data_IF_327542606516
#
_entry.id   IF_327542606516
#
_cell.length_a   1.000
_cell.length_b   1.000
_cell.length_c   1.000
_cell.angle_alpha   90.00
_cell.angle_beta   90.00
_cell.angle_gamma   90.00
#
_symmetry.space_group_name_H-M   'P 1'
#
loop_
_entity.id
_entity.type
_entity.pdbx_description
1 polymer ?
#
# COMPACT_ATOMS: atom_id res chain seq x y z
N UNK A 1 -22.22 19.79 -27.09
CA UNK A 1 -21.43 20.08 -26.43
C UNK A 1 -21.44 19.93 -24.59
N UNK A 2 -21.36 18.41 -24.08
CA UNK A 2 -22.45 18.24 -23.04
C UNK A 2 -21.09 19.80 -22.08
N UNK A 3 -21.98 20.16 -21.11
CA UNK A 3 -21.25 21.19 -20.01
C UNK A 3 -20.83 20.45 -19.29
N UNK A 4 -19.02 20.94 -19.01
CA UNK A 4 -18.37 20.32 -18.32
C UNK A 4 -18.59 20.99 -16.65
N UNK A 5 -18.77 19.74 -16.08
CA UNK A 5 -19.24 19.94 -14.99
C UNK A 5 -18.44 20.05 -13.74
N UNK A 6 -16.73 20.12 -14.35
CA UNK A 6 -15.59 20.64 -13.14
C UNK A 6 -16.09 19.81 -11.79
N UNK A 7 -16.52 18.69 -11.92
CA UNK A 7 -16.43 17.59 -11.01
C UNK A 7 -15.93 16.45 -11.30
N UNK A 8 -14.29 15.61 -10.26
CA UNK A 8 -14.33 14.67 -10.44
C UNK A 8 -14.54 13.96 -9.37
N UNK A 9 -14.87 12.55 -9.20
CA UNK A 9 -15.51 11.36 -8.20
C UNK A 9 -14.05 11.01 -7.57
N UNK A 10 -13.80 10.46 -6.75
CA UNK A 10 -12.77 9.88 -5.99
C UNK A 10 -13.62 8.73 -5.00
N UNK A 11 -13.39 7.23 -5.58
CA UNK A 11 -14.13 6.27 -4.63
C UNK A 11 -12.49 5.76 -3.58
N UNK A 12 -12.91 5.76 -2.12
CA UNK A 12 -12.24 5.34 -1.32
C UNK A 12 -12.12 3.94 -0.46
N UNK A 13 -11.86 3.10 -0.33
CA UNK A 13 -11.91 1.72 0.56
C UNK A 13 -12.11 2.44 2.70
N UNK A 14 -11.88 3.50 2.46
CA UNK A 14 -11.49 4.09 4.36
C UNK A 14 -10.90 4.80 4.30
N UNK A 15 -10.74 5.69 5.31
CA UNK A 15 -10.23 6.56 6.14
C UNK A 15 -9.24 5.81 7.25
N UNK A 16 -9.33 4.71 7.38
CA UNK A 16 -8.82 3.92 8.85
C UNK A 16 -7.06 3.72 8.38
N UNK A 17 -6.76 3.82 7.49
CA UNK A 17 -5.80 3.54 7.39
C UNK A 17 -4.67 4.91 7.34
N UNK A 18 -3.37 4.76 7.47
CA UNK A 18 -2.20 6.01 6.97
C UNK A 18 -2.18 7.04 5.24
N UNK A 19 -2.55 5.51 4.63
CA UNK A 19 -2.13 5.71 3.27
C UNK A 19 -3.13 6.66 2.70
N UNK A 20 -4.59 6.00 2.57
CA UNK A 20 -6.10 6.83 2.13
C UNK A 20 -5.72 8.76 2.72
N UNK A 21 -5.96 8.71 3.78
CA UNK A 21 -6.04 10.56 4.06
C UNK A 21 -4.68 11.05 3.59
N UNK A 22 -3.89 10.47 3.37
CA UNK A 22 -2.41 11.40 2.66
C UNK A 22 -2.47 11.32 0.97
N UNK A 23 -2.92 10.28 0.43
CA UNK A 23 -3.09 10.48 -0.69
C UNK A 23 -4.11 11.57 -1.12
N UNK A 24 -5.46 11.26 -0.61
CA UNK A 24 -6.58 12.22 -1.16
C UNK A 24 -6.42 13.23 -0.81
N UNK A 25 -5.44 13.73 0.17
CA UNK A 25 -5.05 15.05 0.71
C UNK A 25 -4.47 15.82 -0.46
N UNK A 26 -3.35 15.04 -1.10
CA UNK A 26 -2.47 15.37 -2.49
C UNK A 26 -3.46 16.15 -3.56
N UNK A 27 -4.62 14.78 -4.07
CA UNK A 27 -5.40 14.67 -5.03
C UNK A 27 -6.02 16.11 -4.80
N UNK A 28 -7.04 15.88 -3.85
CA UNK A 28 -7.68 17.14 -3.47
C UNK A 28 -7.29 18.44 -3.80
N UNK A 29 -5.83 19.23 -2.96
CA UNK A 29 -5.04 20.12 -3.44
C UNK A 29 -4.86 20.28 -4.76
N UNK A 30 -4.19 19.28 -5.76
CA UNK A 30 -4.11 19.27 -7.11
C UNK A 30 -5.34 19.46 -7.99
N UNK A 31 -6.46 19.04 -7.74
CA UNK A 31 -7.55 18.98 -8.61
C UNK A 31 -8.13 20.28 -7.96
N UNK A 32 -7.96 20.65 -6.78
CA UNK A 32 -8.54 22.56 -6.30
C UNK A 32 -7.82 23.63 -7.24
N UNK A 33 -6.57 22.86 -7.19
CA UNK A 33 -5.88 24.21 -8.16
C UNK A 33 -6.02 24.03 -9.64
N UNK A 34 -6.51 23.11 -10.04
CA UNK A 34 -7.03 23.12 -11.73
C UNK A 34 -8.13 23.29 -12.23
N UNK A 35 -8.54 24.03 -10.62
CA UNK A 35 -10.35 24.34 -10.69
C UNK A 35 -11.85 23.03 -11.16
N UNK A 36 -11.07 21.70 -10.74
CA UNK A 36 -12.02 20.26 -10.05
C UNK A 36 -12.47 20.55 -9.22
N UNK A 37 -13.68 20.42 -8.52
CA UNK A 37 -14.30 19.86 -7.19
C UNK A 37 -14.31 18.87 -7.22
N UNK A 38 -13.53 18.08 -6.12
CA UNK A 38 -13.49 16.44 -5.87
C UNK A 38 -14.55 15.86 -5.00
N UNK A 39 -15.19 14.74 -5.64
CA UNK A 39 -16.62 14.22 -4.91
C UNK A 39 -16.05 13.15 -4.26
N UNK A 40 -15.93 12.78 -2.79
CA UNK A 40 -14.91 11.48 -2.61
C UNK A 40 -16.52 10.56 -2.08
N UNK A 41 -16.68 9.05 -2.43
CA UNK A 41 -17.16 8.36 -1.63
C UNK A 41 -16.32 7.25 -0.95
N UNK A 42 -17.33 6.72 -0.26
CA UNK A 42 -16.39 5.72 0.81
C UNK A 42 -16.80 5.00 -0.02
N UNK A 43 -16.47 3.43 0.13
CA UNK A 43 -16.57 2.02 -0.35
C UNK A 43 -16.44 1.34 0.81
N UNK A 44 -16.39 1.33 1.58
CA UNK A 44 -16.33 -0.14 2.71
C UNK A 44 -15.60 -0.87 2.95
N UNK A 45 -14.49 -0.59 1.67
CA UNK A 45 -13.64 -1.63 1.43
C UNK A 45 -14.56 -2.86 0.35
N UNK A 46 -15.31 -2.89 -0.02
CA UNK A 46 -16.38 -3.99 -0.64
C UNK A 46 -16.54 -3.41 -1.97
N UNK A 47 -16.44 -4.41 -3.17
CA UNK A 47 -16.16 -4.55 -4.19
C UNK A 47 -18.15 -4.06 -4.96
N UNK A 48 -18.90 -4.37 -4.51
CA UNK A 48 -19.90 -3.89 -4.93
C UNK A 48 -20.34 -2.96 -4.34
N UNK A 49 -20.02 -2.32 -3.13
CA UNK A 49 -20.08 -0.89 -3.14
C UNK A 49 -19.48 -0.06 -3.98
N UNK A 50 -18.34 -0.06 -4.28
CA UNK A 50 -17.08 0.47 -5.06
C UNK A 50 -18.15 0.68 -6.63
N UNK A 51 -18.64 -0.28 -6.99
CA UNK A 51 -19.28 -0.43 -8.52
C UNK A 51 -20.83 0.53 -8.27
N UNK A 52 -21.42 0.19 -7.49
CA UNK A 52 -22.69 1.36 -6.87
C UNK A 52 -22.05 2.60 -6.81
N UNK A 53 -21.05 2.87 -6.26
CA UNK A 53 -20.28 4.58 -6.03
C UNK A 53 -19.99 4.93 -7.50
N UNK A 54 -19.31 3.94 -8.12
CA UNK A 54 -18.75 4.11 -9.64
C UNK A 54 -20.27 5.09 -10.37
N UNK A 55 -21.25 3.94 -10.17
CA UNK A 55 -22.54 4.22 -10.91
C UNK A 55 -23.12 5.58 -10.68
N UNK A 56 -23.14 5.82 -9.63
CA UNK A 56 -23.68 6.94 -8.49
C UNK A 56 -22.83 7.95 -9.29
N UNK A 57 -21.66 8.13 -8.74
CA UNK A 57 -20.65 9.16 -9.73
C UNK A 57 -20.91 9.33 -11.00
N UNK A 58 -21.26 8.47 -12.20
CA UNK A 58 -21.66 8.85 -13.30
C UNK A 58 -22.99 8.92 -13.51
N UNK A 59 -24.04 8.58 -12.90
CA UNK A 59 -25.30 9.32 -12.62
C UNK A 59 -25.26 11.07 -12.50
N UNK A 60 -24.06 11.30 -11.46
CA UNK A 60 -24.20 12.53 -11.21
C UNK A 60 -22.89 13.51 -12.33
N UNK A 61 -23.13 13.14 -13.52
CA UNK A 61 -22.62 13.72 -14.38
C UNK A 61 -20.96 13.92 -14.11
N UNK A 62 -20.03 13.32 -13.38
CA UNK A 62 -18.89 13.92 -13.22
C UNK A 62 -18.09 13.54 -14.74
N UNK A 63 -17.27 14.32 -14.50
CA UNK A 63 -15.94 14.62 -15.81
C UNK A 63 -14.93 13.46 -15.71
N UNK A 64 -14.81 12.83 -14.52
CA UNK A 64 -13.63 11.71 -14.58
C UNK A 64 -14.03 10.75 -13.34
N UNK A 65 -13.52 9.64 -13.00
CA UNK A 65 -13.86 9.24 -11.70
C UNK A 65 -12.63 8.55 -11.55
N UNK A 66 -11.57 8.36 -10.08
CA UNK A 66 -10.48 8.14 -9.70
C UNK A 66 -10.85 6.84 -8.71
N UNK A 67 -10.26 6.14 -8.84
CA UNK A 67 -10.77 4.44 -8.31
C UNK A 67 -10.09 3.96 -6.94
N UNK A 68 -9.56 4.17 -5.77
CA UNK A 68 -8.56 3.70 -4.68
C UNK A 68 -9.03 2.60 -4.81
N UNK A 69 -8.44 1.27 -5.48
CA UNK A 69 -9.53 0.03 -5.71
C UNK A 69 -9.27 -1.15 -4.98
N UNK A 70 -10.37 -1.54 -4.31
CA UNK A 70 -10.34 -2.86 -3.39
C UNK A 70 -9.93 -3.87 -3.70
N UNK A 71 -10.34 -4.29 -5.52
CA UNK A 71 -9.78 -5.58 -6.05
C UNK A 71 -10.82 -5.33 -7.73
N UNK A 72 -11.20 -6.96 -7.95
CA UNK A 72 -11.63 -6.47 -9.09
C UNK A 72 -11.93 -8.09 -9.17
N UNK A 73 -13.14 -8.02 -10.09
CA UNK A 73 -14.20 -9.62 -10.20
C UNK A 73 -14.36 -9.26 -11.91
N UNK A 74 -14.85 -10.41 -12.39
CA UNK A 74 -14.83 -10.29 -13.97
C UNK A 74 -16.23 -9.38 -14.39
N UNK A 75 -17.23 -9.58 -13.08
CA UNK A 75 -18.18 -8.42 -13.24
C UNK A 75 -17.87 -7.21 -13.25
N UNK A 76 -16.59 -6.93 -12.31
CA UNK A 76 -16.70 -5.68 -11.81
C UNK A 76 -15.89 -5.20 -13.66
N UNK A 77 -15.11 -5.91 -14.16
CA UNK A 77 -14.39 -5.36 -15.27
C UNK A 77 -15.08 -5.40 -16.54
N UNK A 78 -16.68 -6.13 -16.35
CA UNK A 78 -17.65 -5.84 -17.65
C UNK A 78 -18.09 -4.47 -17.07
N UNK A 79 -18.47 -3.94 -16.11
CA UNK A 79 -19.08 -2.70 -15.78
C UNK A 79 -18.09 -1.49 -16.14
N UNK A 80 -16.70 -1.66 -15.83
CA UNK A 80 -16.26 -0.33 -15.84
C UNK A 80 -15.96 -0.75 -17.59
N UNK A 81 -15.62 -1.46 -18.52
CA UNK A 81 -15.90 -1.21 -20.01
C UNK A 81 -17.06 -0.86 -20.33
N UNK A 82 -18.31 -0.84 -19.77
CA UNK A 82 -19.56 -0.23 -20.09
C UNK A 82 -19.63 1.52 -19.97
N UNK A 83 -18.49 2.07 -18.63
CA UNK A 83 -18.50 3.41 -18.48
C UNK A 83 -17.72 4.03 -19.83
N UNK A 84 -18.57 5.20 -20.39
CA UNK A 84 -18.49 6.27 -21.16
C UNK A 84 -17.61 7.27 -21.04
N UNK A 85 -17.17 7.03 -19.79
CA UNK A 85 -16.20 8.38 -18.34
C UNK A 85 -15.08 8.11 -18.45
N UNK A 86 -13.88 9.03 -18.47
CA UNK A 86 -12.46 8.73 -18.05
C UNK A 86 -12.75 8.03 -16.69
N UNK A 87 -11.68 6.97 -16.61
CA UNK A 87 -11.69 6.22 -14.86
C UNK A 87 -10.16 5.62 -14.94
N UNK A 88 -9.61 6.15 -13.94
CA UNK A 88 -8.39 6.02 -13.38
C UNK A 88 -8.31 4.78 -12.16
N UNK A 89 -7.69 3.84 -11.96
CA UNK A 89 -7.08 3.23 -10.87
C UNK A 89 -5.92 3.50 -10.73
N UNK A 90 -6.05 3.15 -8.82
CA UNK A 90 -4.75 3.50 -8.03
C UNK A 90 -4.58 2.28 -6.96
N UNK A 91 -3.46 2.26 -6.54
CA UNK A 91 -3.18 1.25 -5.56
C UNK A 91 -2.79 -0.29 -6.25
N UNK A 92 -3.52 -0.16 -7.09
CA UNK A 92 -3.80 -1.68 -8.02
C UNK A 92 -3.79 -1.42 -9.40
N UNK A 93 -3.18 -2.55 -10.23
CA UNK A 93 -3.61 -2.74 -11.94
C UNK A 93 -4.93 -2.95 -12.08
N UNK A 94 -5.78 -2.12 -12.96
CA UNK A 94 -7.21 -3.05 -13.31
C UNK A 94 -7.07 -3.36 -14.55
N UNK A 95 -7.61 -4.43 -15.21
CA UNK A 95 -7.53 -4.78 -16.41
C UNK A 95 -8.47 -4.30 -17.32
N UNK A 96 -7.25 -3.66 -18.56
CA UNK A 96 -7.93 -3.31 -19.44
C UNK A 96 -8.05 -1.59 -19.76
N UNK A 97 -7.42 -0.75 -18.20
CA UNK A 97 -7.69 0.45 -17.49
C UNK A 97 -6.32 1.18 -17.30
N UNK A 98 -6.22 2.58 -17.17
CA UNK A 98 -5.02 3.25 -16.67
C UNK A 98 -5.23 2.86 -15.30
N UNK A 99 -3.81 2.48 -14.79
CA UNK A 99 -3.66 2.72 -13.65
C UNK A 99 -3.05 3.53 -12.97
N UNK A 100 -2.64 3.93 -11.94
CA UNK A 100 -1.50 4.58 -10.95
C UNK A 100 -1.05 3.34 -9.73
N UNK A 101 0.10 2.74 -9.52
CA UNK A 101 0.02 1.61 -8.73
C UNK A 101 1.81 2.26 -8.03
N UNK A 102 2.24 1.91 -6.68
CA UNK A 102 3.69 1.75 -6.48
C UNK A 102 3.97 0.72 -6.87
N UNK A 103 5.31 0.50 -6.72
CA UNK A 103 6.21 -0.14 -7.02
C UNK A 103 6.37 -1.17 -6.10
N UNK A 104 5.29 -1.78 -5.88
CA UNK A 104 5.15 -2.82 -4.40
C UNK A 104 6.32 -4.23 -4.80
N UNK A 105 6.31 -4.41 -5.73
CA UNK A 105 7.04 -5.60 -6.31
C UNK A 105 8.76 -5.62 -5.98
N UNK A 106 9.14 -4.45 -6.28
CA UNK A 106 10.61 -4.10 -6.38
C UNK A 106 11.20 -3.43 -4.84
N UNK A 107 10.01 -2.71 -4.22
CA UNK A 107 10.27 -2.34 -2.79
C UNK A 107 10.43 -3.69 -1.94
N UNK A 108 9.12 -4.77 -2.29
CA UNK A 108 9.34 -6.09 -1.47
C UNK A 108 10.50 -6.74 -1.80
N UNK A 109 11.09 -7.17 -3.58
CA UNK A 109 12.58 -7.37 -3.62
C UNK A 109 13.58 -6.80 -3.03
N UNK A 110 13.74 -5.60 -2.63
CA UNK A 110 14.65 -4.76 -2.22
C UNK A 110 14.62 -4.91 -0.48
N UNK A 111 13.78 -4.83 0.33
CA UNK A 111 13.55 -5.16 1.24
C UNK A 111 14.38 -6.91 1.62
N UNK A 112 13.82 -7.76 1.02
CA UNK A 112 13.44 -9.37 1.03
C UNK A 112 15.40 -9.44 0.73
N UNK A 113 15.61 -8.64 -0.30
CA UNK A 113 17.67 -8.07 -0.61
C UNK A 113 18.20 -8.22 0.79
N UNK A 114 17.78 -6.82 0.99
CA UNK A 114 18.51 -6.36 2.15
C UNK A 114 18.76 -7.25 3.61
N UNK A 115 17.81 -7.66 3.90
CA UNK A 115 17.20 -8.65 5.18
C UNK A 115 18.39 -9.66 4.80
N UNK A 116 18.34 -10.50 3.41
CA UNK A 116 18.49 -11.72 3.11
C UNK A 116 20.31 -11.41 3.18
N UNK A 117 21.10 -10.20 2.64
CA UNK A 117 22.14 -10.06 3.07
C UNK A 117 22.83 -9.96 4.60
N UNK A 118 21.89 -10.00 5.14
CA UNK A 118 22.14 -10.07 6.73
C UNK A 118 22.24 -11.25 7.44
N UNK A 119 22.95 -11.63 8.61
CA UNK A 119 23.48 -12.96 9.45
C UNK A 119 22.21 -13.38 10.57
N UNK A 120 20.85 -13.30 9.78
CA UNK A 120 19.47 -13.84 10.98
C UNK A 120 19.47 -15.70 10.99
N UNK A 121 19.17 -16.14 12.05
CA UNK A 121 19.20 -17.55 11.86
C UNK A 121 17.66 -18.03 11.06
N UNK A 122 16.53 -17.03 11.67
CA UNK A 122 15.56 -17.16 11.77
C UNK A 122 14.84 -15.73 10.95
N UNK A 123 13.84 -15.78 9.66
CA UNK A 123 13.11 -14.58 9.45
C UNK A 123 11.79 -14.95 9.16
N UNK A 124 10.86 -13.97 9.88
CA UNK A 124 9.33 -14.34 10.05
C UNK A 124 8.93 -13.23 8.97
N UNK A 125 7.89 -13.05 8.19
CA UNK A 125 7.21 -11.96 7.82
C UNK A 125 5.90 -11.93 8.53
N UNK A 126 5.57 -11.30 8.58
CA UNK A 126 3.43 -10.94 9.15
C UNK A 126 2.97 -9.82 8.15
N UNK A 127 2.07 -10.80 7.20
CA UNK A 127 2.17 -10.49 6.32
C UNK A 127 0.23 -10.36 6.11
N UNK A 128 -0.41 -9.95 5.18
CA UNK A 128 -1.59 -9.48 5.03
C UNK A 128 -2.25 -10.62 3.90
N UNK A 129 -3.27 -11.25 3.51
CA UNK A 129 -4.15 -12.19 2.87
C UNK A 129 -3.15 -11.79 1.17
N UNK A 130 -3.30 -12.99 0.49
CA UNK A 130 -3.10 -12.51 -1.08
C UNK A 130 -4.41 -11.71 -1.79
N UNK A 131 -5.51 -11.90 -1.24
CA UNK A 131 -6.26 -10.99 -1.97
C UNK A 131 -6.71 -9.37 -1.81
N UNK A 132 -5.58 -9.00 -1.20
CA UNK A 132 -4.87 -7.93 -1.43
C UNK A 132 -3.70 -7.93 -2.60
N UNK A 133 -4.09 -7.45 -3.90
CA UNK A 133 -2.98 -8.03 -4.98
C UNK A 133 -1.82 -7.00 -4.68
N UNK A 134 -1.95 -5.70 -4.23
CA UNK A 134 -0.51 -4.86 -4.59
C UNK A 134 0.25 -5.42 -3.39
N UNK A 135 -0.36 -5.56 -1.63
CA UNK A 135 0.50 -5.79 -0.52
C UNK A 135 0.87 -7.07 0.16
N UNK A 136 -0.77 -8.13 -0.35
CA UNK A 136 -0.95 -9.24 -0.08
C UNK A 136 -0.06 -9.97 -1.02
N UNK A 137 -0.02 -9.67 -2.70
CA UNK A 137 0.50 -10.28 -3.67
C UNK A 137 1.75 -9.74 -4.22
N UNK A 138 1.84 -8.47 -4.57
CA UNK A 138 3.35 -8.47 -5.63
C UNK A 138 4.46 -7.90 -4.21
N UNK A 139 4.01 -7.00 -3.18
CA UNK A 139 5.21 -6.86 -2.24
C UNK A 139 5.38 -8.28 -1.47
N UNK A 140 4.80 -9.05 -1.60
CA UNK A 140 4.90 -10.48 -0.65
C UNK A 140 5.72 -11.03 -2.13
N UNK A 141 5.69 -11.33 -2.60
CA UNK A 141 6.13 -12.13 -3.79
C UNK A 141 7.85 -11.64 -3.95
N UNK A 142 7.97 -10.29 -4.29
CA UNK A 142 8.75 -9.24 -3.99
C UNK A 142 10.15 -9.57 -2.58
N UNK A 143 9.22 -9.67 -1.76
CA UNK A 143 9.97 -10.22 -0.55
C UNK A 143 10.73 -11.19 -0.31
N UNK A 144 9.74 -12.16 -1.01
CA UNK A 144 10.45 -13.65 -0.63
C UNK A 144 11.45 -13.51 -1.97
N UNK A 145 11.46 -13.37 -3.25
CA UNK A 145 12.32 -13.60 -4.39
C UNK A 145 13.49 -12.79 -3.99
N UNK A 146 13.20 -11.83 -3.23
CA UNK A 146 14.63 -10.22 -2.79
C UNK A 146 15.19 -11.35 -1.50
N UNK A 147 14.43 -12.33 -0.56
CA UNK A 147 14.94 -13.15 -0.14
C UNK A 147 15.74 -14.55 -0.60
N UNK A 148 15.17 -15.00 -1.76
CA UNK A 148 15.48 -16.55 -2.46
C UNK A 148 17.10 -15.89 -3.21
N UNK A 149 16.75 -14.24 -3.78
CA UNK A 149 18.53 -14.34 -3.91
C UNK A 149 19.83 -14.09 -3.50
N UNK A 150 19.21 -13.74 -2.35
CA UNK A 150 20.53 -14.44 -1.19
C UNK A 150 20.06 -15.69 -0.43
N UNK A 151 19.66 -16.98 -1.32
CA UNK A 151 19.72 -18.18 -0.97
C UNK A 151 19.04 -18.69 0.57
N UNK A 152 18.07 -17.08 0.83
CA UNK A 152 17.28 -17.53 2.22
C UNK A 152 15.45 -17.66 1.74
N UNK A 153 15.10 -17.79 3.17
CA UNK A 153 13.90 -17.94 2.56
C UNK A 153 13.23 -17.38 4.42
N UNK A 154 11.64 -16.98 4.06
CA UNK A 154 10.95 -17.00 5.54
C UNK A 154 11.04 -18.50 6.17
N UNK A 155 11.07 -18.51 7.53
CA UNK A 155 10.56 -19.67 8.38
C UNK A 155 9.21 -19.74 8.30
N UNK A 156 8.16 -18.54 8.68
CA UNK A 156 6.90 -18.80 8.64
C UNK A 156 6.73 -17.40 8.01
N UNK A 157 5.55 -17.32 7.13
CA UNK A 157 4.58 -16.34 7.02
C UNK A 157 3.10 -16.35 7.73
N UNK A 158 3.34 -15.92 8.11
CA UNK A 158 1.93 -15.58 9.20
C UNK A 158 0.87 -14.41 9.13
N UNK A 159 -0.40 -14.71 8.68
CA UNK A 159 -1.09 -14.16 8.07
C UNK A 159 -1.95 -13.20 9.36
N UNK A 160 -2.52 -11.97 8.96
CA UNK A 160 -2.30 -10.93 9.90
C UNK A 160 -3.59 -9.92 9.26
N UNK A 161 -3.92 -8.62 9.58
CA UNK A 161 -4.41 -7.93 8.85
C UNK A 161 -3.85 -6.58 8.94
N UNK A 162 -4.23 -5.19 8.40
CA UNK A 162 -3.41 -4.15 8.26
C UNK A 162 -3.45 -3.50 9.94
N UNK A 163 -4.23 -3.77 10.86
CA UNK A 163 -4.61 -3.83 12.28
C UNK A 163 -3.35 -4.78 13.26
N UNK A 164 -3.06 -3.05 13.78
CA UNK A 164 -1.50 -3.47 14.96
C UNK A 164 -2.17 -4.46 16.50
N UNK A 165 -3.65 -4.51 16.65
CA UNK A 165 -4.24 -5.32 17.21
C UNK A 165 -3.65 -6.72 16.81
N UNK A 166 -4.13 -7.38 15.43
CA UNK A 166 -3.96 -8.39 15.19
C UNK A 166 -2.88 -8.76 15.36
N UNK A 167 -1.48 -8.35 15.03
CA UNK A 167 -0.16 -8.30 14.57
C UNK A 167 0.28 -8.83 16.09
N UNK A 168 -0.38 -8.10 16.99
CA UNK A 168 -0.07 -7.99 18.60
C UNK A 168 -0.30 -9.70 18.62
N UNK A 169 -1.60 -10.10 18.28
CA UNK A 169 -1.96 -12.00 19.17
C UNK A 169 -1.00 -12.81 18.44
N UNK A 170 -1.26 -12.79 16.82
CA UNK A 170 0.26 -13.30 16.04
C UNK A 170 1.35 -13.29 16.65
N UNK A 171 2.29 -12.38 16.71
CA UNK A 171 3.27 -12.15 17.60
C UNK A 171 3.55 -13.03 18.63
N UNK A 172 2.35 -12.63 19.55
CA UNK A 172 2.41 -13.75 20.75
C UNK A 172 2.52 -15.26 20.29
N UNK A 173 2.18 -15.76 19.49
CA UNK A 173 2.06 -17.21 19.00
C UNK A 173 3.24 -17.33 19.13
N UNK A 174 4.16 -16.99 18.10
CA UNK A 174 5.49 -17.49 18.14
C UNK A 174 6.93 -16.85 18.60
N UNK A 175 6.57 -15.42 19.54
CA UNK A 175 7.71 -14.89 19.85
C UNK A 175 9.03 -16.15 21.01
N UNK A 176 7.87 -16.75 21.59
CA UNK A 176 8.43 -17.77 23.04
C UNK A 176 9.39 -18.55 22.32
N UNK A 177 9.27 -19.04 20.90
CA UNK A 177 10.21 -20.05 20.08
C UNK A 177 11.52 -19.37 19.16
N UNK A 178 10.89 -17.98 18.53
CA UNK A 178 12.31 -17.84 18.17
C UNK A 178 13.40 -17.72 18.36
N UNK A 179 14.17 -18.04 17.66
CA UNK A 179 15.71 -18.15 17.61
C UNK A 179 16.10 -16.69 17.27
N UNK A 180 16.97 -16.43 17.95
CA UNK A 180 18.13 -15.10 18.26
C UNK A 180 18.74 -15.04 17.22
N UNK A 181 19.75 -14.05 16.34
CA UNK A 181 19.50 -13.33 16.12
C UNK A 181 18.63 -13.20 14.73
N UNK A 182 17.05 -12.57 14.83
CA UNK A 182 15.73 -13.25 14.21
C UNK A 182 15.43 -11.51 13.72
N UNK A 183 15.40 -11.87 12.38
CA UNK A 183 14.37 -10.52 11.50
C UNK A 183 12.79 -10.95 11.66
N UNK A 184 12.00 -9.78 11.79
CA UNK A 184 10.55 -9.81 11.30
C UNK A 184 10.40 -8.41 10.23
N UNK A 185 10.09 -9.30 9.13
CA UNK A 185 9.63 -8.32 8.15
C UNK A 185 7.74 -8.49 8.13
N UNK A 186 7.20 -6.80 7.94
CA UNK A 186 6.18 -6.48 8.22
C UNK A 186 5.46 -5.79 7.02
N UNK A 187 4.42 -6.37 6.37
CA UNK A 187 3.42 -5.91 5.15
C UNK A 187 3.70 -4.06 5.33
N UNK A 188 3.28 -3.61 6.14
CA UNK A 188 3.04 -1.94 6.94
C UNK A 188 4.22 -1.76 8.22
N UNK A 189 3.83 -0.81 8.22
CA UNK A 189 4.72 -0.13 9.51
C UNK A 189 4.02 -0.37 11.01
N UNK A 190 2.06 -0.15 10.33
CA UNK A 190 1.18 -0.06 11.34
C UNK A 190 1.35 -1.36 12.12
N UNK A 191 1.79 -2.90 11.02
CA UNK A 191 1.68 -4.08 11.75
C UNK A 191 3.38 -4.39 12.79
N UNK A 192 4.08 -3.61 12.03
CA UNK A 192 5.63 -3.39 12.81
C UNK A 192 5.29 -2.78 14.18
N UNK A 193 4.30 -1.90 14.50
CA UNK A 193 4.01 -1.39 15.84
C UNK A 193 3.39 -1.95 17.08
N UNK A 194 2.95 -3.11 16.16
CA UNK A 194 1.89 -4.14 16.69
C UNK A 194 3.46 -5.00 17.35
N UNK A 195 4.67 -5.69 16.64
CA UNK A 195 5.96 -5.94 16.77
C UNK A 195 6.57 -5.74 17.62
N UNK A 196 6.49 -4.14 17.91
CA UNK A 196 7.65 -3.72 18.56
C UNK A 196 6.90 -3.17 19.74
N UNK A 197 5.43 -3.17 20.08
CA UNK A 197 4.37 -3.65 21.66
C UNK A 197 5.14 -5.04 22.30
N UNK A 198 5.15 -6.01 21.55
CA UNK A 198 5.22 -7.51 21.99
C UNK A 198 6.81 -7.57 22.54
N UNK A 199 7.58 -7.10 21.35
CA UNK A 199 9.29 -7.49 21.95
C UNK A 199 9.11 -6.41 23.04
N UNK A 200 8.38 -5.68 23.40
CA UNK A 200 8.81 -4.41 24.66
C UNK A 200 8.49 -4.99 25.61
N UNK A 201 7.14 -5.83 25.62
CA UNK A 201 6.52 -6.59 26.71
C UNK A 201 7.09 -7.52 27.52
N UNK A 202 7.51 -8.38 26.30
CA UNK A 202 8.84 -9.95 26.17
C UNK A 202 10.48 -9.12 27.10
N UNK A 203 10.66 -7.59 26.66
CA UNK A 203 12.15 -7.44 26.91
C UNK A 203 12.81 -7.62 25.86
N UNK A 204 12.40 -8.08 24.82
CA UNK A 204 13.35 -9.00 23.83
C UNK A 204 14.34 -7.19 23.31
N UNK A 205 15.16 -7.42 22.93
CA UNK A 205 15.90 -5.99 22.18
C UNK A 205 15.77 -6.01 20.60
N UNK A 206 15.39 -4.36 20.53
CA UNK A 206 15.48 -4.13 19.00
C UNK A 206 16.57 -3.50 18.83
N UNK A 207 17.66 -4.11 18.19
CA UNK A 207 17.65 -4.50 17.17
C UNK A 207 18.17 -5.68 17.57
N UNK A 208 19.20 -5.58 18.51
CA UNK A 208 20.12 -6.94 18.81
C UNK A 208 19.92 -8.21 18.91
N UNK A 209 18.62 -8.14 18.90
CA UNK A 209 18.00 -9.66 18.84
C UNK A 209 17.10 -10.00 18.16
N UNK A 210 15.85 -8.92 17.57
CA UNK A 210 15.19 -9.38 16.38
C UNK A 210 15.21 -8.13 16.10
N UNK A 211 15.41 -8.05 14.86
CA UNK A 211 15.28 -6.91 13.76
C UNK A 211 14.01 -6.67 13.43
N UNK A 212 13.50 -5.37 12.54
CA UNK A 212 12.07 -5.17 12.35
C UNK A 212 12.14 -4.06 10.99
N UNK A 213 11.71 -4.72 10.21
CA UNK A 213 11.22 -3.92 9.10
C UNK A 213 10.05 -3.73 8.89
N UNK A 214 9.72 -2.33 7.88
CA UNK A 214 8.00 -2.13 7.64
C UNK A 214 8.21 -1.48 6.06
N UNK A 215 6.71 -1.08 6.14
CA UNK A 215 6.50 -0.57 4.69
C UNK A 215 5.87 0.63 4.75
N UNK A 216 6.24 1.92 4.80
CA UNK A 216 4.87 2.84 4.86
C UNK A 216 5.58 4.12 5.02
N UNK A 217 6.55 4.13 5.61
CA UNK A 217 7.31 5.68 6.06
C UNK A 217 6.23 6.49 7.53
N UNK A 218 5.45 5.35 8.32
CA UNK A 218 4.58 6.01 9.09
C UNK A 218 5.83 7.10 10.11
N UNK A 219 4.84 8.26 10.14
CA UNK A 219 5.54 8.94 11.35
C UNK A 219 5.91 9.06 12.65
N UNK A 220 4.93 8.18 13.22
CA UNK A 220 5.11 6.90 14.38
C UNK A 220 6.32 5.93 14.05
N UNK A 221 6.80 5.55 13.20
CA UNK A 221 7.63 4.74 13.05
C UNK A 221 9.22 5.42 13.13
N UNK A 222 9.46 6.92 13.03
CA UNK A 222 10.87 7.58 13.62
C UNK A 222 10.68 8.31 14.94
N UNK A 223 9.70 7.79 15.80
CA UNK A 223 9.39 7.71 17.11
C UNK A 223 9.63 7.02 17.86
N UNK A 224 9.73 5.64 17.05
CA UNK A 224 9.87 3.95 17.92
C UNK A 224 11.33 4.66 18.85
N UNK A 225 11.67 3.07 19.61
CA UNK A 225 12.60 3.45 20.02
C UNK A 225 13.65 1.35 20.04
N UNK A 226 14.26 0.89 18.83
CA UNK A 226 14.94 2.09 17.96
C UNK A 226 14.00 2.40 17.12
N UNK A 227 14.07 3.44 16.39
CA UNK A 227 13.28 3.81 15.24
C UNK A 227 13.56 2.79 13.77
N UNK A 228 11.84 2.86 13.08
CA UNK A 228 11.85 1.79 12.71
C UNK A 228 12.34 2.04 10.89
N UNK A 229 13.34 1.08 10.43
CA UNK A 229 13.37 0.70 8.73
C UNK A 229 12.89 0.70 8.18
N UNK A 230 12.19 0.83 7.43
CA UNK A 230 10.89 1.18 6.30
C UNK A 230 11.41 1.40 4.92
N UNK A 231 9.93 1.03 4.04
CA UNK A 231 10.37 1.48 2.65
C UNK A 231 9.36 2.74 2.58
N UNK A 232 9.87 3.95 2.30
CA UNK A 232 8.90 5.22 1.97
C UNK A 232 8.45 5.11 -0.10
N UNK A 233 6.84 5.42 -0.04
CA UNK A 233 6.49 5.87 -1.25
C UNK A 233 6.38 7.24 -1.06
N UNK A 234 6.36 7.80 -1.93
CA UNK A 234 6.63 9.36 -2.25
C UNK A 234 5.06 9.62 -2.58
N UNK A 235 4.04 9.99 -1.44
CA UNK A 235 2.62 10.19 -1.50
C UNK A 235 2.64 11.02 -2.21
N UNK A 236 3.19 12.38 -1.98
CA UNK A 236 2.78 13.56 -3.01
C UNK A 236 3.02 13.35 -4.54
N UNK A 237 4.26 12.47 -5.11
CA UNK A 237 4.38 12.31 -6.07
C UNK A 237 3.04 11.56 -6.37
N UNK A 238 2.55 10.32 -6.13
CA UNK A 238 1.52 9.67 -6.06
C UNK A 238 0.62 10.18 -6.75
N UNK A 239 -0.24 10.89 -5.70
CA UNK A 239 -1.61 11.83 -5.53
C UNK A 239 -1.37 12.80 -7.18
N UNK A 240 0.00 13.80 -7.12
CA UNK A 240 0.36 14.65 -7.82
C UNK A 240 0.19 13.82 -9.68
N UNK A 241 0.50 13.05 -9.91
CA UNK A 241 0.70 12.16 -11.09
C UNK A 241 -0.68 11.39 -11.62
N UNK A 242 -1.66 11.13 -10.46
CA UNK A 242 -2.71 10.80 -10.15
C UNK A 242 -3.72 11.42 -11.11
N UNK A 243 -3.79 12.62 -10.23
CA UNK A 243 -4.29 14.36 -10.40
C UNK A 243 -4.10 14.78 -12.09
N UNK A 244 -3.38 14.69 -11.99
CA UNK A 244 -2.53 14.65 -13.88
C UNK A 244 -2.86 13.68 -14.70
N UNK A 245 -3.01 12.95 -14.23
CA UNK A 245 -3.23 11.55 -15.21
C UNK A 245 -5.19 12.08 -15.07
N UNK A 246 -5.68 12.28 -14.60
CA UNK A 246 -7.26 12.09 -14.30
C UNK A 246 -7.23 13.64 -15.53
N UNK A 247 -6.99 14.47 -15.18
CA UNK A 247 -7.19 15.53 -15.51
C UNK A 247 -7.24 15.84 -17.41
N UNK A 248 -5.83 14.67 -17.62
CA UNK A 248 -5.12 14.78 -19.06
C UNK A 248 -6.31 14.01 -19.55
N UNK A 249 -6.43 12.82 -19.25
CA UNK A 249 -7.90 11.97 -19.99
C UNK A 249 -9.30 12.46 -19.92
N UNK A 250 -9.43 13.71 -19.29
CA UNK A 250 -10.91 14.36 -19.58
C UNK A 250 -10.81 14.87 -20.87
N UNK A 251 -9.46 15.95 -20.80
CA UNK A 251 -9.24 16.62 -21.96
C UNK A 251 -8.30 15.80 -23.29
N UNK A 252 -8.64 14.57 -23.24
CA UNK A 252 -8.86 13.77 -24.22
C UNK A 252 -7.08 13.83 -24.81
N UNK A 253 -6.27 13.59 -23.70
CA UNK A 253 -4.79 13.85 -24.09
C UNK A 253 -4.64 12.19 -23.38
N UNK A 254 -3.43 11.58 -24.56
CA UNK A 254 -2.72 10.23 -24.04
C UNK A 254 -1.95 10.49 -22.64
N UNK A 255 -2.43 9.45 -21.99
CA UNK A 255 -1.66 9.08 -20.68
C UNK A 255 -1.54 7.57 -20.70
N UNK A 256 0.10 7.49 -20.05
CA UNK A 256 0.40 5.96 -19.67
C UNK A 256 -0.40 4.79 -19.46
N UNK A 257 -0.63 4.10 -19.86
CA UNK A 257 -1.44 3.17 -19.45
C UNK A 257 -1.67 2.37 -18.07
N UNK A 258 0.05 2.40 -17.48
CA UNK A 258 0.70 2.16 -15.94
C UNK A 258 1.80 2.86 -15.83
N UNK A 259 1.30 3.60 -14.86
CA UNK A 259 2.48 4.48 -14.07
C UNK A 259 2.90 3.76 -12.89
N UNK A 260 4.48 4.03 -12.38
CA UNK A 260 4.40 3.10 -10.78
C UNK A 260 5.15 4.89 -10.18
N UNK A 261 4.71 4.85 -9.16
CA UNK A 261 5.42 5.56 -8.35
C UNK A 261 6.58 4.67 -7.62
N UNK A 262 7.72 5.82 -7.38
CA UNK A 262 8.61 4.85 -6.97
C UNK A 262 9.09 4.87 -5.79
N UNK A 263 9.95 3.90 -5.03
CA UNK A 263 10.17 3.66 -3.81
C UNK A 263 11.67 4.14 -3.30
N UNK A 264 11.61 4.05 -2.20
CA UNK A 264 12.90 4.01 -1.45
C UNK A 264 13.47 3.75 0.15
N UNK A 265 14.41 2.99 0.34
CA UNK A 265 14.63 2.35 1.62
C UNK A 265 14.98 3.37 2.46
N UNK A 266 14.34 3.68 3.85
CA UNK A 266 14.56 4.69 4.84
C UNK A 266 15.25 3.58 5.70
N UNK A 267 16.66 3.75 6.07
CA UNK A 267 17.25 2.72 6.68
C UNK A 267 17.60 3.68 7.98
N UNK A 268 16.88 3.03 9.46
CA UNK A 268 16.94 3.20 10.59
C UNK A 268 17.60 2.53 11.46
N UNK A 269 17.10 2.25 12.80
CA UNK A 269 17.86 1.69 13.86
C UNK A 269 17.42 0.13 14.15
N UNK A 270 16.54 -0.19 13.52
CA UNK A 270 15.60 -0.99 13.54
C UNK A 270 16.08 -2.61 13.25
N UNK A 271 17.13 -2.19 12.41
CA UNK A 271 17.76 -3.45 11.70
C UNK A 271 19.37 -3.54 12.33
N UNK A 272 19.65 -4.09 12.62
CA UNK A 272 21.22 -4.90 13.08
C UNK A 272 21.89 -4.88 11.78
N UNK A 273 23.03 -3.95 11.80
CA UNK A 273 24.19 -4.18 10.94
C UNK A 273 25.17 -5.60 11.12
N UNK A 274 25.77 -6.01 9.99
CA UNK A 274 26.45 -7.06 10.08
C UNK A 274 27.97 -7.46 10.88
#
# INVERSE_FOLDING_TARGET
NAKESRIIGLTVPGFNSVTTPRLVEVIVAYLKKNDYTPLIMHTENDIEEEIRCIERLKNMNVDGIMVLATGSTKEYEEAVKKLKIPILFLGQRFPGENSVINDDYNAGYAVGNYIGQRKFKEIYMLWVPEDDPAVGGERRHGVIDGLMSCEKKPKEVIETTFFYENAIENVQKFVDHMKTPAAVICATDRIAFGVYKVMSEKGIRIPEEVSVVGFGDYEAGELLQPPLTTVKFDWKNWGEISAESMIQMILGKPVSPLQVNPYEIIERKSVKEN
#
